data_IF_113461750458
#
_entry.id   IF_113461750458
#
_cell.length_a   1.000
_cell.length_b   1.000
_cell.length_c   1.000
_cell.angle_alpha   90.00
_cell.angle_beta   90.00
_cell.angle_gamma   90.00
#
_symmetry.space_group_name_H-M   'P 1'
#
loop_
_entity.id
_entity.type
_entity.pdbx_description
1 polymer ?
#
# COMPACT_ATOMS: atom_id res chain seq x y z
N UNK A 1 4.08 20.22 -7.05
CA UNK A 1 3.34 19.21 -7.81
C UNK A 1 2.47 18.80 -7.05
N UNK A 2 1.18 18.89 -6.66
CA UNK A 2 0.32 18.46 -5.97
C UNK A 2 -0.65 17.31 -6.66
N UNK A 3 -0.55 16.17 -5.58
CA UNK A 3 -1.08 14.80 -6.36
C UNK A 3 -2.25 14.49 -5.69
N UNK A 4 -3.39 14.42 -6.12
CA UNK A 4 -4.65 13.98 -5.38
C UNK A 4 -4.98 12.39 -5.55
N UNK A 5 -5.30 11.40 -4.89
CA UNK A 5 -5.91 10.64 -4.83
C UNK A 5 -6.83 10.15 -4.63
N UNK A 6 -7.73 9.79 -5.32
CA UNK A 6 -8.71 9.37 -5.30
C UNK A 6 -9.34 7.36 -4.97
N UNK A 7 -10.43 7.04 -4.45
CA UNK A 7 -10.15 5.87 -5.00
C UNK A 7 -11.60 5.74 -4.58
N UNK A 8 -12.17 4.66 -5.76
CA UNK A 8 -13.61 4.21 -5.97
C UNK A 8 -13.70 2.59 -5.95
N UNK A 9 -14.88 2.09 -5.37
CA UNK A 9 -14.25 0.49 -5.09
C UNK A 9 -15.74 0.13 -6.29
N UNK A 10 -15.71 -0.95 -7.23
CA UNK A 10 -16.40 -1.53 -8.14
C UNK A 10 -15.77 -3.10 -8.08
N UNK A 11 -17.77 -3.77 -7.93
CA UNK A 11 -17.08 -5.16 -8.29
C UNK A 11 -16.31 -5.93 -7.14
N UNK A 12 -15.79 -5.58 -5.61
CA UNK A 12 -15.07 -6.20 -5.03
C UNK A 12 -13.70 -5.46 -5.58
N UNK A 13 -13.09 -4.83 -5.95
CA UNK A 13 -12.00 -4.68 -6.27
C UNK A 13 -11.78 -2.63 -6.00
N UNK A 14 -10.94 -2.86 -5.25
CA UNK A 14 -10.47 -1.11 -5.29
C UNK A 14 -9.67 -0.29 -6.32
N UNK A 15 -10.33 0.34 -7.33
CA UNK A 15 -9.35 1.30 -7.91
C UNK A 15 -8.78 2.54 -7.87
N UNK A 16 -7.39 2.95 -7.08
CA UNK A 16 -7.54 4.38 -6.64
C UNK A 16 -6.69 4.77 -8.14
N UNK A 17 -6.84 6.09 -8.16
CA UNK A 17 -6.81 7.16 -9.52
C UNK A 17 -5.96 8.69 -9.21
N UNK A 18 -4.64 8.44 -9.31
CA UNK A 18 -3.86 9.63 -9.19
C UNK A 18 -4.26 10.48 -10.28
N UNK A 19 -4.59 11.91 -9.68
CA UNK A 19 -4.95 13.11 -10.53
C UNK A 19 -3.77 14.18 -10.42
N UNK A 20 -3.15 14.72 -11.52
CA UNK A 20 -2.30 15.85 -11.12
C UNK A 20 -3.46 17.27 -10.66
N UNK A 21 -2.62 18.61 -10.73
CA UNK A 21 -3.23 19.59 -10.14
C UNK A 21 -4.37 20.09 -10.81
N UNK A 22 -4.39 19.74 -12.37
CA UNK A 22 -5.09 20.34 -13.54
C UNK A 22 -6.49 18.94 -13.36
N UNK A 23 -6.59 18.22 -12.42
CA UNK A 23 -7.23 16.99 -12.68
C UNK A 23 -7.25 16.31 -13.72
N UNK A 24 -6.00 15.65 -14.53
CA UNK A 24 -5.83 15.19 -15.30
C UNK A 24 -5.79 14.05 -14.50
N UNK A 25 -5.78 12.73 -15.30
CA UNK A 25 -5.45 11.12 -15.01
C UNK A 25 -4.02 11.17 -15.06
N UNK A 26 -3.40 11.00 -14.08
CA UNK A 26 -1.95 10.29 -14.11
C UNK A 26 -1.47 9.06 -14.01
N UNK A 27 -2.47 8.64 -13.39
CA UNK A 27 -2.04 6.67 -13.26
C UNK A 27 -3.59 6.52 -12.95
N UNK A 28 -3.56 4.98 -12.36
CA UNK A 28 -4.62 4.48 -12.28
C UNK A 28 -4.14 2.91 -11.93
N UNK A 29 -4.66 2.62 -10.95
CA UNK A 29 -3.85 0.87 -10.49
C UNK A 29 -5.05 0.30 -9.61
N UNK A 30 -5.33 -0.70 -9.81
CA UNK A 30 -7.06 -1.56 -9.39
C UNK A 30 -5.94 -2.65 -8.39
N UNK A 31 -6.65 -2.71 -7.13
CA UNK A 31 -6.27 -3.94 -6.15
C UNK A 31 -7.43 -4.46 -5.91
N UNK A 32 -7.12 -5.65 -5.05
CA UNK A 32 -8.28 -6.38 -4.08
C UNK A 32 -8.70 -5.72 -2.85
N UNK A 33 -7.67 -4.57 -2.30
CA UNK A 33 -7.97 -3.91 -1.07
C UNK A 33 -7.49 -2.41 -1.32
N UNK A 34 -8.16 -1.56 -0.53
CA UNK A 34 -7.57 0.14 -0.73
C UNK A 34 -6.57 0.10 -0.39
N UNK A 35 -5.98 -0.69 0.66
CA UNK A 35 -4.42 0.17 1.37
C UNK A 35 -3.35 -0.69 0.44
N UNK A 36 -3.53 -1.55 -0.18
CA UNK A 36 -2.50 -2.36 -1.35
C UNK A 36 -2.83 -1.32 -2.55
N UNK A 37 -4.17 -0.99 -3.07
CA UNK A 37 -3.98 0.08 -4.14
C UNK A 37 -2.96 1.67 -4.35
N UNK A 38 -3.44 1.89 -2.79
CA UNK A 38 -3.02 2.88 -2.45
C UNK A 38 -1.39 2.72 -2.53
N UNK A 39 -0.79 1.73 -1.96
CA UNK A 39 0.81 1.55 -1.80
C UNK A 39 0.94 1.44 -3.31
N UNK A 40 0.79 0.92 -3.69
CA UNK A 40 1.21 0.20 -5.43
C UNK A 40 1.46 1.97 -6.22
N UNK A 41 0.17 2.62 -6.20
CA UNK A 41 -0.27 3.99 -7.02
C UNK A 41 1.49 4.60 -6.11
N UNK A 42 1.46 5.29 -4.67
CA UNK A 42 2.37 5.57 -3.92
C UNK A 42 3.83 4.98 -4.89
N UNK A 43 4.27 4.15 -4.86
CA UNK A 43 5.16 3.56 -5.19
C UNK A 43 5.57 3.86 -6.94
N UNK A 44 4.49 4.00 -7.13
CA UNK A 44 4.03 3.81 -8.68
C UNK A 44 4.94 5.40 -8.92
N UNK A 45 4.30 6.35 -8.62
CA UNK A 45 4.91 7.48 -8.61
C UNK A 45 5.85 8.07 -7.97
N UNK A 46 6.40 7.22 -6.99
CA UNK A 46 7.65 7.73 -6.83
C UNK A 46 7.32 8.61 -5.43
N UNK A 47 6.20 8.41 -4.94
CA UNK A 47 5.77 9.30 -3.41
C UNK A 47 6.05 7.70 -2.60
N UNK A 48 7.69 7.73 -2.79
CA UNK A 48 7.85 7.16 -1.35
C UNK A 48 7.73 8.21 0.09
N UNK A 49 6.21 8.00 0.63
CA UNK A 49 6.07 8.23 2.47
C UNK A 49 7.07 6.83 2.55
N UNK A 50 8.56 7.56 3.37
CA UNK A 50 8.78 6.79 3.91
C UNK A 50 8.91 6.72 5.29
N UNK A 51 8.01 5.31 4.70
CA UNK A 51 7.62 4.57 5.73
C UNK A 51 9.24 3.13 6.52
N UNK A 52 9.24 3.80 7.63
CA UNK A 52 10.36 2.46 8.05
C UNK A 52 10.01 1.29 7.92
N UNK A 53 10.49 0.38 7.30
CA UNK A 53 10.32 -0.95 6.92
C UNK A 53 10.01 -1.48 8.07
N UNK A 54 8.82 -2.14 8.15
CA UNK A 54 7.94 -3.08 8.86
C UNK A 54 8.69 -4.71 8.82
N UNK A 55 10.47 -4.56 8.37
CA UNK A 55 10.92 -5.97 8.32
C UNK A 55 11.52 -6.02 9.48
N UNK A 56 11.44 -5.24 10.82
CA UNK A 56 12.11 -5.51 12.13
C UNK A 56 11.02 -6.31 13.15
N UNK A 57 9.65 -6.43 12.68
CA UNK A 57 8.92 -7.14 13.61
C UNK A 57 8.54 -8.69 13.53
N UNK A 58 9.17 -9.15 12.56
CA UNK A 58 8.59 -10.75 12.48
C UNK A 58 10.02 -11.56 12.71
N UNK A 59 10.83 -11.48 13.97
CA UNK A 59 11.67 -12.40 14.02
C UNK A 59 11.75 -12.30 16.04
N UNK A 60 10.54 -13.13 16.51
CA UNK A 60 11.01 -13.29 17.82
C UNK A 60 10.22 -14.66 17.96
N UNK A 61 9.61 -15.03 17.34
CA UNK A 61 8.52 -16.69 17.92
C UNK A 61 9.95 -17.94 18.02
N UNK A 62 10.79 -17.30 18.83
CA UNK A 62 11.70 -18.25 19.76
C UNK A 62 10.39 -19.56 20.58
N UNK A 63 9.13 -20.44 20.24
CA UNK A 63 8.80 -21.36 21.07
C UNK A 63 10.07 -22.06 22.01
N UNK A 64 10.15 -22.18 23.36
CA UNK A 64 10.85 -22.63 24.12
C UNK A 64 10.29 -24.09 24.39
N UNK A 65 10.34 -24.74 23.34
CA UNK A 65 9.92 -26.56 24.03
C UNK A 65 11.12 -26.56 25.20
N UNK A 66 10.32 -26.90 26.26
CA UNK A 66 11.18 -27.68 27.33
C UNK A 66 10.57 -28.91 27.25
N UNK A 67 11.47 -30.23 27.23
CA UNK A 67 11.14 -31.03 26.97
C UNK A 67 11.85 -31.41 28.73
N UNK A 68 10.59 -32.40 28.88
CA UNK A 68 11.03 -33.02 30.64
C UNK A 68 11.92 -34.12 30.44
N UNK A 69 13.26 -34.42 30.75
CA UNK A 69 13.94 -35.62 31.15
C UNK A 69 13.46 -36.13 33.08
#
# INVERSE_FOLDING_TARGET
MTIEIIFKKTNGVCIAIALDENGAEIDRISALSKPNAKKLLESKLGIKNSTPSLENQKKAKKTKVRVRV
#
